data_IF_089894193891
#
_entry.id   IF_089894193891
#
_cell.length_a   1.000
_cell.length_b   1.000
_cell.length_c   1.000
_cell.angle_alpha   90.00
_cell.angle_beta   90.00
_cell.angle_gamma   90.00
#
_symmetry.space_group_name_H-M   'P 1'
#
loop_
_entity.id
_entity.type
_entity.pdbx_description
1 polymer ?
#
# COMPACT_ATOMS: atom_id res chain seq x y z
N UNK A 1 14.30 -29.74 29.62
CA UNK A 1 12.60 -28.37 29.75
C UNK A 1 13.11 -27.65 28.75
N UNK A 2 13.15 -27.16 27.60
CA UNK A 2 13.52 -26.33 26.82
C UNK A 2 12.40 -25.19 26.95
N UNK A 3 12.69 -24.05 27.43
CA UNK A 3 11.46 -22.67 27.13
C UNK A 3 12.17 -22.28 25.87
N UNK A 4 11.23 -21.91 24.97
CA UNK A 4 10.94 -20.99 24.37
C UNK A 4 10.47 -19.68 24.20
N UNK A 5 11.26 -18.72 24.43
CA UNK A 5 11.00 -16.92 24.56
C UNK A 5 10.49 -16.96 23.38
N UNK A 6 9.29 -16.97 22.64
CA UNK A 6 8.49 -16.88 21.99
C UNK A 6 8.17 -15.19 22.26
N UNK A 7 8.38 -14.05 21.10
CA UNK A 7 8.91 -12.96 21.25
C UNK A 7 6.94 -12.89 20.74
N UNK A 8 6.54 -12.01 21.09
CA UNK A 8 4.77 -12.32 21.24
C UNK A 8 4.94 -11.41 19.89
N UNK A 9 3.91 -11.96 18.46
CA UNK A 9 3.26 -11.11 17.74
C UNK A 9 1.90 -12.06 17.70
N UNK A 10 0.78 -11.82 18.97
CA UNK A 10 -0.33 -12.04 18.75
C UNK A 10 -0.86 -11.44 17.28
N UNK A 11 -0.75 -12.12 16.13
CA UNK A 11 -1.41 -11.48 14.66
C UNK A 11 -2.51 -12.62 15.06
N UNK A 12 -3.28 -12.27 15.31
CA UNK A 12 -4.81 -13.51 15.82
C UNK A 12 -5.21 -13.56 13.85
N UNK A 13 -5.72 -14.75 13.78
CA UNK A 13 -6.45 -15.24 12.32
C UNK A 13 -7.25 -14.18 12.04
N UNK A 14 -7.88 -13.95 13.10
CA UNK A 14 -9.18 -12.59 12.14
C UNK A 14 -7.95 -11.48 11.33
N UNK A 15 -6.86 -10.95 12.13
CA UNK A 15 -6.20 -10.19 11.76
C UNK A 15 -5.60 -10.76 10.24
N UNK A 16 -4.88 -11.97 10.39
CA UNK A 16 -4.24 -12.42 9.15
C UNK A 16 -5.44 -12.85 7.54
N UNK A 17 -6.66 -12.60 8.16
CA UNK A 17 -7.81 -13.11 7.43
C UNK A 17 -8.21 -11.96 6.64
N UNK A 18 -8.39 -10.64 7.64
CA UNK A 18 -8.81 -9.85 7.10
C UNK A 18 -7.72 -8.80 6.32
N UNK A 19 -6.42 -8.90 6.38
CA UNK A 19 -5.15 -8.62 5.74
C UNK A 19 -4.99 -9.54 4.36
N UNK A 20 -5.37 -10.72 4.57
CA UNK A 20 -5.76 -11.59 3.20
C UNK A 20 -6.79 -10.99 2.25
N UNK A 21 -8.01 -10.78 2.57
CA UNK A 21 -9.62 -10.59 2.12
C UNK A 21 -9.84 -9.13 2.31
N UNK A 22 -8.64 -8.02 2.27
CA UNK A 22 -9.27 -6.71 2.04
C UNK A 22 -8.84 -6.61 1.00
N UNK A 23 -9.77 -5.82 0.16
CA UNK A 23 -9.92 -5.17 -1.17
C UNK A 23 -8.22 -4.40 -1.48
N UNK A 24 -7.54 -4.69 -2.59
CA UNK A 24 -6.28 -4.12 -2.66
C UNK A 24 -6.18 -3.52 -4.02
N UNK A 25 -5.70 -2.15 -4.22
CA UNK A 25 -5.75 -1.78 -5.47
C UNK A 25 -4.72 -2.92 -6.64
N UNK A 26 -5.21 -2.73 -7.91
CA UNK A 26 -4.29 -3.01 -8.87
C UNK A 26 -2.87 -2.37 -9.12
N UNK A 27 -1.67 -2.63 -8.60
CA UNK A 27 -1.10 -1.76 -8.68
C UNK A 27 0.05 -2.43 -10.44
N UNK A 28 1.07 -1.82 -10.77
CA UNK A 28 1.80 -2.51 -11.63
C UNK A 28 2.56 -3.34 -11.07
N UNK A 29 3.10 -4.43 -11.68
CA UNK A 29 4.27 -5.41 -11.42
C UNK A 29 5.49 -5.03 -11.47
N UNK A 30 6.70 -5.70 -10.94
CA UNK A 30 7.90 -5.22 -10.81
C UNK A 30 8.59 -5.20 -12.39
N UNK A 31 7.58 -5.99 -13.44
CA UNK A 31 8.56 -6.32 -14.70
C UNK A 31 7.98 -4.94 -15.37
N UNK A 32 6.52 -4.35 -15.12
CA UNK A 32 5.96 -3.44 -15.55
C UNK A 32 6.63 -1.63 -15.43
N UNK A 33 7.18 -1.75 -14.22
CA UNK A 33 8.40 -0.79 -13.43
C UNK A 33 9.64 -0.72 -14.13
N UNK A 34 9.69 -1.84 -14.88
CA UNK A 34 11.17 -2.08 -15.48
C UNK A 34 12.68 -1.75 -14.06
N UNK A 35 13.59 -0.96 -14.55
CA UNK A 35 15.00 -0.50 -13.66
C UNK A 35 14.86 0.63 -13.86
N UNK A 36 13.31 1.38 -13.81
CA UNK A 36 13.26 3.12 -13.97
C UNK A 36 13.49 3.28 -12.32
N UNK A 37 14.65 4.63 -12.91
CA UNK A 37 15.19 5.31 -11.40
C UNK A 37 13.98 5.66 -10.47
N UNK A 38 13.86 5.59 -9.43
CA UNK A 38 13.29 5.85 -8.88
C UNK A 38 13.71 7.35 -8.13
N UNK A 39 12.57 8.33 -8.19
CA UNK A 39 12.81 9.87 -7.45
C UNK A 39 12.03 10.10 -5.92
N UNK A 40 12.13 9.89 -4.84
CA UNK A 40 11.63 9.66 -3.96
C UNK A 40 11.36 11.66 -3.44
N UNK A 41 10.13 11.88 -2.89
CA UNK A 41 9.74 12.91 -2.89
C UNK A 41 8.97 13.05 -1.37
N UNK A 42 10.08 14.01 -0.97
CA UNK A 42 10.23 14.61 0.50
C UNK A 42 8.68 15.50 0.99
N UNK A 43 7.78 15.59 1.21
CA UNK A 43 6.80 16.59 1.34
C UNK A 43 5.62 16.64 0.23
N UNK A 44 5.23 15.58 -0.19
CA UNK A 44 4.65 15.54 -1.37
C UNK A 44 3.16 16.26 -1.60
N UNK A 45 2.44 16.44 -2.74
CA UNK A 45 1.43 17.38 -2.49
C UNK A 45 0.07 16.21 -2.62
N UNK A 46 -1.09 16.81 -1.99
CA UNK A 46 -2.16 15.81 -1.83
C UNK A 46 -2.68 15.90 -3.13
N UNK A 47 -3.35 14.63 -4.01
CA UNK A 47 -3.53 14.32 -5.31
C UNK A 47 -4.78 13.80 -5.18
N UNK A 48 -5.72 13.83 -5.84
CA UNK A 48 -7.13 13.24 -6.09
C UNK A 48 -6.74 11.56 -7.20
N UNK A 49 -6.23 10.56 -6.76
CA UNK A 49 -6.52 9.07 -7.55
C UNK A 49 -7.54 8.65 -7.90
N UNK A 50 -7.54 7.41 -9.02
CA UNK A 50 -8.56 6.53 -8.78
C UNK A 50 -7.70 5.09 -9.09
N UNK A 51 -8.28 4.67 -7.57
CA UNK A 51 -7.63 2.99 -7.35
C UNK A 51 -8.82 2.40 -8.08
N UNK A 52 -8.00 1.09 -8.92
CA UNK A 52 -8.85 0.46 -9.85
C UNK A 52 -8.85 -0.92 -8.65
N UNK A 53 -9.72 -1.58 -8.02
CA UNK A 53 -10.05 -2.38 -7.16
C UNK A 53 -10.59 -3.52 -8.57
N UNK A 54 -10.68 -5.00 -8.31
CA UNK A 54 -11.10 -5.91 -9.04
C UNK A 54 -12.59 -5.71 -8.99
N UNK A 55 -13.12 -5.49 -8.08
CA UNK A 55 -14.99 -5.38 -8.12
C UNK A 55 -15.00 -3.93 -8.70
N UNK A 56 -14.95 -2.91 -8.18
CA UNK A 56 -14.87 -1.35 -8.52
C UNK A 56 -13.56 -0.25 -8.40
N UNK A 57 -13.79 0.85 -9.22
CA UNK A 57 -13.00 1.58 -9.07
C UNK A 57 -13.17 2.67 -8.25
N UNK A 58 -12.29 3.27 -7.21
CA UNK A 58 -12.77 4.10 -6.22
C UNK A 58 -11.56 5.66 -6.46
N UNK A 59 -12.22 6.44 -6.24
CA UNK A 59 -11.78 7.91 -5.94
C UNK A 59 -11.18 8.18 -4.61
N UNK A 60 -9.84 8.52 -4.30
CA UNK A 60 -9.57 8.58 -3.08
C UNK A 60 -7.92 9.87 -3.57
N UNK A 61 -8.07 10.58 -1.76
CA UNK A 61 -7.40 11.58 -1.79
C UNK A 61 -6.03 10.83 -1.48
N UNK A 62 -4.76 11.17 -1.97
CA UNK A 62 -3.70 10.28 -1.76
C UNK A 62 -2.34 11.49 -1.63
N UNK A 63 -0.99 10.90 -1.01
CA UNK A 63 -0.12 11.93 -1.59
C UNK A 63 1.49 11.03 -1.99
N UNK A 64 1.92 11.97 -3.10
CA UNK A 64 2.67 11.24 -3.81
C UNK A 64 3.76 11.23 -3.06
N UNK A 65 4.26 10.19 -2.96
CA UNK A 65 5.62 9.44 -2.04
C UNK A 65 6.86 9.47 -3.15
N UNK A 66 7.19 8.56 -3.73
CA UNK A 66 7.84 8.50 -4.71
C UNK A 66 7.73 8.55 -6.64
N UNK A 67 8.64 8.56 -7.72
CA UNK A 67 7.96 7.79 -8.84
C UNK A 67 9.31 7.77 -9.98
N UNK A 68 8.79 7.22 -10.60
CA UNK A 68 9.24 6.74 -11.77
C UNK A 68 9.26 7.68 -12.87
N UNK A 69 9.50 7.94 -14.22
CA UNK A 69 9.03 8.01 -15.38
C UNK A 69 7.67 7.42 -15.97
N UNK A 70 7.27 6.43 -15.25
CA UNK A 70 6.13 5.47 -16.09
C UNK A 70 4.92 5.36 -14.53
N UNK A 71 5.09 5.34 -13.45
CA UNK A 71 4.72 5.26 -12.39
C UNK A 71 4.93 6.36 -11.14
N UNK A 72 3.99 6.16 -10.25
CA UNK A 72 3.80 6.93 -9.47
C UNK A 72 3.51 6.54 -8.08
N UNK A 73 4.07 6.57 -6.88
CA UNK A 73 3.61 5.77 -5.58
C UNK A 73 3.33 6.67 -4.89
N UNK A 74 2.00 6.59 -4.56
CA UNK A 74 1.25 7.25 -3.57
C UNK A 74 0.87 6.42 -2.49
N UNK A 75 1.03 7.43 -1.14
CA UNK A 75 0.20 7.08 -0.05
C UNK A 75 -0.99 7.32 0.23
N UNK A 76 -1.70 6.55 0.88
CA UNK A 76 -3.32 6.40 0.54
C UNK A 76 -3.56 6.73 2.42
N UNK A 77 -4.21 7.88 2.97
CA UNK A 77 -4.60 7.34 4.24
C UNK A 77 -6.41 7.94 4.38
N UNK A 78 -6.55 6.32 5.19
CA UNK A 78 -8.57 6.44 5.47
C UNK A 78 -9.36 7.14 6.31
N UNK A 79 -9.93 6.87 6.16
CA UNK A 79 -11.10 8.03 7.70
C UNK A 79 -10.29 6.92 8.92
N UNK A 80 -10.33 5.93 9.24
CA UNK A 80 -10.03 5.23 10.43
C UNK A 80 -8.60 5.27 10.56
N UNK A 81 -7.93 6.36 9.54
CA UNK A 81 -6.66 6.50 10.12
C UNK A 81 -5.45 5.72 9.64
N UNK A 82 -5.70 4.16 9.04
CA UNK A 82 -5.15 3.24 8.97
C UNK A 82 -4.35 3.84 6.94
N UNK A 83 -2.86 3.73 6.52
CA UNK A 83 -2.70 4.21 5.80
C UNK A 83 -2.17 2.68 4.76
N UNK A 84 -1.90 3.14 3.24
CA UNK A 84 -1.35 1.96 2.88
C UNK A 84 -0.77 2.60 1.54
N UNK A 85 0.91 2.21 1.16
CA UNK A 85 1.38 2.69 -0.30
C UNK A 85 0.95 1.72 -1.31
N UNK A 86 0.82 2.36 -2.78
CA UNK A 86 0.59 1.15 -3.50
C UNK A 86 0.80 2.29 -4.90
#
# INVERSE_FOLDING_TARGET
MVKNVGHGTDVSRAAINEFLTRPRPVTRTKDELADDPVCEVTDGEPVDVWLRFPEQSVQERAVVVAYTERARQVEVTRRDGSSYRL
#
